data_IF_910779062126
#
_entry.id   IF_910779062126
#
_cell.length_a   1.000
_cell.length_b   1.000
_cell.length_c   1.000
_cell.angle_alpha   90.00
_cell.angle_beta   90.00
_cell.angle_gamma   90.00
#
_symmetry.space_group_name_H-M   'P 1'
#
loop_
_entity.id
_entity.type
_entity.pdbx_description
1 polymer ?
#
# COMPACT_ATOMS: atom_id res chain seq x y z
N UNK A 1 49.75 -24.50 -56.68
CA UNK A 1 49.13 -25.59 -55.34
C UNK A 1 48.37 -25.11 -54.21
N UNK A 2 47.12 -25.90 -54.26
CA UNK A 2 45.96 -25.36 -53.54
C UNK A 2 46.46 -26.07 -52.01
N UNK A 3 45.71 -25.77 -50.59
CA UNK A 3 44.20 -25.49 -50.68
C UNK A 3 43.71 -24.93 -49.08
N UNK A 4 42.64 -25.30 -49.27
CA UNK A 4 41.75 -25.08 -47.52
C UNK A 4 41.46 -22.95 -47.29
N UNK A 5 40.24 -22.73 -47.61
CA UNK A 5 39.01 -23.10 -46.67
C UNK A 5 38.97 -23.38 -45.54
N UNK A 6 38.56 -22.36 -44.54
CA UNK A 6 38.27 -22.18 -43.37
C UNK A 6 36.81 -21.74 -43.40
N UNK A 7 35.94 -22.40 -42.83
CA UNK A 7 33.90 -22.42 -42.63
C UNK A 7 34.43 -22.01 -41.45
N UNK A 8 34.50 -20.57 -40.66
CA UNK A 8 33.53 -19.88 -39.43
C UNK A 8 32.32 -20.52 -39.26
N UNK A 9 31.85 -21.25 -38.97
CA UNK A 9 30.55 -22.08 -38.28
C UNK A 9 29.79 -21.12 -37.52
N UNK A 10 28.91 -20.18 -37.84
CA UNK A 10 28.25 -19.47 -37.34
C UNK A 10 27.27 -20.06 -36.66
N UNK A 11 27.15 -20.07 -34.92
CA UNK A 11 26.70 -21.17 -34.30
C UNK A 11 25.28 -20.16 -33.76
N UNK A 12 24.10 -20.54 -34.34
CA UNK A 12 23.05 -19.80 -33.90
C UNK A 12 22.58 -19.94 -32.69
N UNK A 13 22.57 -19.16 -31.93
CA UNK A 13 22.00 -18.86 -30.47
C UNK A 13 20.17 -18.66 -30.47
N UNK A 14 19.52 -19.68 -29.87
CA UNK A 14 18.10 -19.69 -30.23
C UNK A 14 17.87 -19.37 -28.93
N UNK A 15 17.94 -18.01 -28.78
CA UNK A 15 17.10 -17.47 -27.71
C UNK A 15 15.34 -18.02 -27.51
N UNK A 16 15.43 -18.76 -26.31
CA UNK A 16 14.24 -19.37 -25.99
C UNK A 16 13.29 -18.25 -25.02
N UNK A 17 12.35 -17.58 -25.74
CA UNK A 17 12.13 -15.89 -24.72
C UNK A 17 10.75 -17.00 -23.84
N UNK A 18 10.92 -17.53 -22.53
CA UNK A 18 9.86 -17.52 -22.32
C UNK A 18 9.97 -16.29 -21.49
N UNK A 19 7.87 -16.30 -22.24
CA UNK A 19 7.53 -14.68 -20.99
C UNK A 19 7.45 -15.06 -20.08
N UNK A 20 8.25 -14.39 -19.43
CA UNK A 20 8.10 -13.96 -17.61
C UNK A 20 6.71 -13.62 -17.16
N UNK A 21 6.17 -14.37 -16.99
CA UNK A 21 4.47 -13.10 -16.50
C UNK A 21 5.01 -12.47 -15.34
N UNK A 22 5.12 -11.63 -14.97
CA UNK A 22 5.34 -10.24 -14.07
C UNK A 22 4.08 -10.84 -13.05
N UNK A 23 4.89 -10.66 -11.94
CA UNK A 23 3.83 -11.08 -11.02
C UNK A 23 2.73 -10.04 -10.67
N UNK A 24 1.66 -9.76 -10.99
CA UNK A 24 0.84 -8.89 -11.41
C UNK A 24 -0.22 -8.93 -9.71
N UNK A 25 -0.11 -8.01 -9.41
CA UNK A 25 -1.15 -8.03 -8.01
C UNK A 25 -2.59 -8.14 -8.58
N UNK A 26 -3.29 -9.03 -7.68
CA UNK A 26 -4.54 -8.92 -8.37
C UNK A 26 -5.34 -8.07 -7.54
N UNK A 27 -6.13 -7.12 -7.66
CA UNK A 27 -6.83 -6.34 -7.17
C UNK A 27 -8.44 -6.97 -6.47
N UNK A 28 -8.93 -6.61 -5.28
CA UNK A 28 -9.92 -7.37 -4.84
C UNK A 28 -11.09 -6.07 -5.08
N UNK A 29 -12.49 -7.04 -5.31
CA UNK A 29 -13.34 -6.11 -5.30
C UNK A 29 -13.65 -4.84 -4.04
N UNK A 30 -14.36 -4.18 -3.93
CA UNK A 30 -14.77 -2.87 -2.79
C UNK A 30 -15.09 -3.91 -2.03
N UNK A 31 -16.26 -4.84 -2.13
CA UNK A 31 -16.79 -5.68 -1.31
C UNK A 31 -16.12 -6.73 -0.54
N UNK A 32 -15.19 -6.91 -1.26
CA UNK A 32 -14.17 -7.91 -0.38
C UNK A 32 -13.38 -6.85 0.14
N UNK A 33 -12.84 -5.71 -0.31
CA UNK A 33 -12.01 -5.01 0.50
C UNK A 33 -12.48 -4.76 1.88
N UNK A 34 -13.66 -4.35 1.78
CA UNK A 34 -14.39 -3.93 3.31
C UNK A 34 -14.86 -5.29 4.36
N UNK A 35 -15.15 -6.76 3.23
CA UNK A 35 -15.07 -7.43 4.39
C UNK A 35 -13.98 -8.12 4.57
N UNK A 36 -12.51 -7.95 4.03
CA UNK A 36 -11.88 -8.59 4.87
C UNK A 36 -11.05 -7.27 5.88
N UNK A 37 -11.33 -6.04 5.81
CA UNK A 37 -10.92 -4.97 6.64
C UNK A 37 -11.66 -4.84 8.21
N UNK A 38 -10.48 -4.82 9.33
CA UNK A 38 -10.88 -4.49 10.52
C UNK A 38 -11.55 -3.19 10.31
N UNK A 39 -10.78 -1.94 9.96
CA UNK A 39 -10.84 -0.72 10.49
C UNK A 39 -11.37 -0.36 8.31
N UNK A 40 -12.36 0.63 8.35
CA UNK A 40 -12.67 1.66 7.41
C UNK A 40 -12.49 2.98 7.35
N UNK A 41 -11.82 4.32 7.02
CA UNK A 41 -11.81 5.61 7.90
C UNK A 41 -11.42 5.99 6.28
N UNK A 42 -11.66 7.52 6.20
CA UNK A 42 -10.97 8.67 5.77
C UNK A 42 -10.23 9.47 6.66
N UNK A 43 -8.93 9.29 6.53
CA UNK A 43 -7.52 9.69 7.51
C UNK A 43 -6.85 10.89 6.91
N UNK A 44 -6.02 11.59 8.12
CA UNK A 44 -4.75 12.49 7.25
C UNK A 44 -3.80 12.24 7.89
N UNK A 45 -2.44 12.17 6.67
CA UNK A 45 -1.24 11.53 7.42
C UNK A 45 -0.89 12.42 8.34
N UNK A 46 -0.29 12.56 10.07
CA UNK A 46 0.06 12.95 10.49
C UNK A 46 1.91 13.27 10.35
N UNK A 47 2.42 11.78 10.75
CA UNK A 47 3.72 11.95 10.80
C UNK A 47 4.17 10.29 10.33
N UNK A 48 5.24 10.60 9.59
CA UNK A 48 5.89 9.45 8.50
C UNK A 48 7.07 9.13 9.77
N UNK A 49 7.16 7.23 9.26
CA UNK A 49 8.22 7.04 10.49
C UNK A 49 8.12 7.31 11.83
N UNK A 50 6.85 7.12 12.08
CA UNK A 50 6.75 7.11 13.48
C UNK A 50 6.64 5.78 14.30
N UNK A 51 7.26 6.20 15.27
CA UNK A 51 7.88 5.13 16.55
C UNK A 51 7.08 4.62 17.18
N UNK A 52 6.13 3.67 17.11
CA UNK A 52 5.41 2.97 17.88
C UNK A 52 6.13 2.28 19.03
N UNK A 53 5.37 2.29 19.85
CA UNK A 53 6.32 1.30 21.11
C UNK A 53 5.86 -0.12 21.10
N UNK A 54 4.59 -0.48 20.42
CA UNK A 54 4.24 -1.68 20.43
C UNK A 54 5.33 -2.64 18.97
N UNK A 55 5.74 -1.73 17.93
CA UNK A 55 6.27 -2.58 16.77
C UNK A 55 8.07 -1.47 16.87
N UNK A 56 9.02 -1.37 17.60
CA UNK A 56 10.28 -0.51 18.11
C UNK A 56 11.25 -1.11 16.74
N UNK A 57 11.23 -1.92 16.84
CA UNK A 57 11.67 -2.10 15.20
C UNK A 57 11.28 -1.75 13.38
N UNK A 58 10.13 -1.61 13.64
CA UNK A 58 9.56 -0.74 12.42
C UNK A 58 9.86 0.37 12.08
N UNK A 59 10.36 0.90 10.93
CA UNK A 59 10.76 2.34 10.57
C UNK A 59 9.38 2.89 9.99
N UNK A 60 8.97 2.05 9.24
CA UNK A 60 7.98 2.61 8.18
C UNK A 60 6.54 2.49 8.79
N UNK A 61 6.21 3.22 9.86
CA UNK A 61 4.74 3.22 10.21
C UNK A 61 4.36 5.08 10.04
N UNK A 62 3.00 5.36 9.60
CA UNK A 62 2.71 6.28 9.59
C UNK A 62 1.89 6.56 10.47
N UNK A 63 1.75 7.40 11.60
CA UNK A 63 0.91 7.76 12.70
C UNK A 63 -0.45 8.58 11.32
N UNK A 64 -1.87 8.39 11.82
CA UNK A 64 -2.94 8.53 10.81
C UNK A 64 -3.77 9.27 11.99
N UNK A 65 -4.47 10.33 11.59
CA UNK A 65 -5.41 11.23 11.89
C UNK A 65 -6.59 10.65 11.61
N UNK A 66 -7.57 10.13 12.08
CA UNK A 66 -9.05 9.65 11.79
C UNK A 66 -10.21 10.77 11.52
N UNK A 67 -10.42 11.08 10.30
CA UNK A 67 -11.21 12.31 10.36
C UNK A 67 -12.68 11.46 9.91
N UNK A 68 -12.83 10.78 9.13
CA UNK A 68 -14.24 10.01 9.49
C UNK A 68 -13.80 8.46 9.45
N UNK A 69 -14.53 8.21 10.21
CA UNK A 69 -14.96 6.49 10.95
C UNK A 69 -16.07 6.26 9.79
N UNK A 70 -15.87 5.40 9.28
CA UNK A 70 -16.58 4.07 8.09
C UNK A 70 -16.87 2.57 8.79
N UNK A 71 -16.09 2.14 9.28
CA UNK A 71 -16.37 0.88 9.75
C UNK A 71 -15.15 1.03 11.35
N UNK A 72 -15.06 0.25 12.12
CA UNK A 72 -14.80 -0.26 13.00
C UNK A 72 -14.74 0.59 14.20
N UNK A 73 -13.87 0.37 15.01
CA UNK A 73 -13.90 1.33 16.41
C UNK A 73 -13.62 2.69 16.49
N UNK A 74 -14.36 3.81 17.43
CA UNK A 74 -13.93 4.60 17.09
C UNK A 74 -12.58 5.54 17.38
N UNK A 75 -11.51 5.31 16.81
CA UNK A 75 -10.40 5.83 17.16
C UNK A 75 -9.96 6.94 16.82
N UNK A 76 -8.93 7.70 17.32
CA UNK A 76 -8.14 8.88 16.84
C UNK A 76 -7.55 8.89 16.36
N UNK A 77 -6.62 8.69 16.38
CA UNK A 77 -5.37 8.46 15.88
C UNK A 77 -4.76 6.63 15.56
N UNK A 78 -4.71 6.51 14.33
CA UNK A 78 -3.93 5.17 14.03
C UNK A 78 -2.59 5.22 13.57
N UNK A 79 -1.78 4.19 13.72
CA UNK A 79 -0.82 3.52 13.34
C UNK A 79 -0.78 2.36 12.54
N UNK A 80 -0.34 3.48 11.04
CA UNK A 80 -0.50 2.43 9.94
C UNK A 80 0.59 1.96 9.09
N UNK A 81 1.50 0.80 9.37
CA UNK A 81 2.49 0.48 8.60
C UNK A 81 2.72 0.63 6.75
N UNK A 82 2.91 0.97 6.20
CA UNK A 82 3.31 1.33 4.88
C UNK A 82 4.46 0.82 3.63
N UNK A 83 5.18 0.02 4.65
CA UNK A 83 6.35 -0.45 4.35
C UNK A 83 6.77 -1.85 5.09
N UNK A 84 6.94 -2.68 4.88
CA UNK A 84 6.95 -4.25 5.18
C UNK A 84 7.89 -4.93 4.87
N UNK A 85 8.80 -4.14 3.76
CA UNK A 85 10.35 -4.52 2.87
C UNK A 85 9.88 -5.06 1.58
N UNK A 86 8.58 -5.23 1.61
CA UNK A 86 8.03 -6.03 0.37
C UNK A 86 7.62 -4.91 -0.80
N UNK A 87 8.11 -5.03 -1.27
CA UNK A 87 7.51 -3.74 -2.41
C UNK A 87 6.23 -3.68 -3.32
N UNK A 88 6.11 -5.37 -3.62
CA UNK A 88 4.58 -5.78 -3.87
C UNK A 88 3.57 -5.34 -3.28
N UNK A 89 4.03 -5.36 -2.05
CA UNK A 89 2.70 -5.26 -0.79
C UNK A 89 2.68 -3.81 0.11
N UNK A 90 3.29 -2.94 -0.39
CA UNK A 90 3.76 -1.36 -0.24
C UNK A 90 2.59 -0.61 -0.87
N UNK A 91 1.52 -0.33 -0.29
CA UNK A 91 0.85 0.67 -0.51
C UNK A 91 0.67 1.58 -1.25
N UNK A 92 -0.08 2.36 -2.17
CA UNK A 92 0.67 3.83 -2.41
C UNK A 92 -0.02 5.05 -1.92
N UNK A 93 0.64 4.92 -0.77
CA UNK A 93 0.44 6.02 0.05
C UNK A 93 1.98 6.62 0.64
N UNK A 94 2.64 7.49 1.40
CA UNK A 94 1.72 8.02 2.34
C UNK A 94 2.53 9.52 2.47
N UNK A 95 1.86 10.27 2.08
CA UNK A 95 2.41 11.61 2.29
C UNK A 95 2.21 12.40 3.32
N UNK A 96 2.93 13.34 4.55
CA UNK A 96 2.88 14.19 5.16
C UNK A 96 1.22 14.79 5.03
N UNK A 97 0.23 15.33 5.34
CA UNK A 97 -0.85 15.75 6.14
C UNK A 97 -2.16 15.69 4.25
N UNK A 98 -1.62 14.41 3.89
CA UNK A 98 -2.50 14.36 2.77
C UNK A 98 -3.80 13.27 3.40
N UNK A 99 -5.18 12.94 2.88
CA UNK A 99 -6.38 12.71 3.17
C UNK A 99 -6.16 11.25 1.94
N UNK A 100 -6.52 10.56 2.86
CA UNK A 100 -6.51 8.48 2.66
C UNK A 100 -8.03 8.54 2.49
N UNK A 101 -8.71 7.59 2.00
CA UNK A 101 -9.61 6.32 2.17
C UNK A 101 -8.34 4.81 2.47
N UNK A 102 -8.74 4.72 3.86
CA UNK A 102 -7.94 3.25 4.11
C UNK A 102 -8.90 2.31 4.73
N UNK A 103 -8.62 0.92 3.87
CA UNK A 103 -8.89 -0.21 4.07
C UNK A 103 -8.05 -0.92 5.28
N UNK A 104 -8.30 -0.93 6.63
CA UNK A 104 -7.40 -2.03 7.24
C UNK A 104 -7.73 -2.79 8.08
N UNK A 105 -6.14 -4.21 8.19
CA UNK A 105 -6.47 -5.12 8.97
C UNK A 105 -5.79 -4.79 9.93
N UNK A 106 -5.94 -5.03 11.45
CA UNK A 106 -5.24 -5.37 12.55
C UNK A 106 -4.06 -6.72 12.50
N UNK A 107 -2.94 -5.85 12.83
CA UNK A 107 -2.64 -6.81 13.05
C UNK A 107 -2.46 -7.57 14.87
N UNK A 108 -1.15 -8.70 14.98
CA UNK A 108 -1.55 -9.00 16.53
C UNK A 108 -0.84 -7.99 17.36
N UNK A 109 0.32 -6.95 17.07
CA UNK A 109 0.69 -6.03 17.77
C UNK A 109 -0.63 -5.14 17.80
N UNK A 110 -1.34 -5.13 16.83
CA UNK A 110 -2.47 -4.30 16.93
C UNK A 110 -1.91 -2.59 16.59
N UNK A 111 -0.83 -2.82 15.37
CA UNK A 111 -0.65 -1.87 14.02
C UNK A 111 -1.92 -2.05 13.10
N UNK A 112 -1.62 -1.20 12.46
CA UNK A 112 -2.90 -1.72 11.33
C UNK A 112 -1.79 -1.80 9.67
N UNK A 113 -2.43 -2.60 8.81
CA UNK A 113 -2.14 -2.88 7.64
C UNK A 113 -2.66 -2.77 6.45
N UNK A 114 -2.43 -2.19 5.21
CA UNK A 114 -3.51 -1.97 4.16
C UNK A 114 -3.99 -3.40 3.34
N UNK A 115 -5.34 -3.69 3.39
CA UNK A 115 -5.71 -4.73 3.09
C UNK A 115 -5.61 -4.74 0.69
N UNK A 116 -5.24 -5.60 0.78
CA UNK A 116 -4.79 -5.86 -0.37
C UNK A 116 -3.66 -5.29 -1.18
N UNK A 117 -2.90 -4.47 -0.18
CA UNK A 117 -1.20 -3.76 -0.60
C UNK A 117 -1.65 -2.63 -1.02
N UNK A 118 -0.59 -2.74 -2.02
CA UNK A 118 -1.06 -0.69 -3.46
C UNK A 118 -2.64 -0.91 -3.03
N UNK A 119 -3.30 -1.83 -3.16
CA UNK A 119 -5.11 -1.29 -3.61
C UNK A 119 -5.49 -0.89 -2.36
N UNK A 120 -5.26 -1.30 -0.68
CA UNK A 120 -6.06 -0.82 0.03
C UNK A 120 -5.91 0.56 1.03
N UNK A 121 -5.04 1.28 0.05
CA UNK A 121 -5.56 2.72 0.91
C UNK A 121 -5.29 4.03 -0.74
N UNK A 122 -6.29 4.38 -0.69
CA UNK A 122 -6.65 5.68 -1.65
C UNK A 122 -6.57 6.84 -1.08
N UNK A 123 -5.58 7.68 -2.36
CA UNK A 123 -5.85 9.35 -2.26
C UNK A 123 -6.87 9.54 -2.76
N UNK A 124 -7.65 10.94 -1.44
CA UNK A 124 -8.72 11.35 -1.84
C UNK A 124 -8.30 12.43 -2.64
N UNK A 125 -8.47 12.49 -4.01
CA UNK A 125 -8.68 13.75 -4.86
C UNK A 125 -9.49 15.11 -4.76
N UNK A 126 -9.39 16.42 -3.96
CA UNK A 126 -10.22 16.86 -3.62
C UNK A 126 -10.01 17.98 -1.95
N UNK A 127 -10.95 19.15 -2.08
CA UNK A 127 -11.09 19.73 -0.49
C UNK A 127 -12.06 18.81 -0.36
N UNK A 128 -12.13 17.98 0.54
CA UNK A 128 -13.44 17.35 1.90
C UNK A 128 -13.79 18.85 2.49
N UNK A 129 -15.06 19.17 1.81
CA UNK A 129 -15.67 20.06 2.73
C UNK A 129 -15.44 20.02 4.34
N UNK A 130 -14.66 20.88 5.30
CA UNK A 130 -14.54 20.92 6.43
C UNK A 130 -15.76 21.28 7.15
N UNK A 131 -16.07 19.70 7.47
CA UNK A 131 -17.62 19.71 8.09
C UNK A 131 -17.54 20.79 9.21
N UNK A 132 -17.84 22.03 9.12
CA UNK A 132 -17.44 23.22 10.20
C UNK A 132 -18.88 22.45 11.25
N UNK A 133 -18.77 22.03 12.49
CA UNK A 133 -19.97 21.63 13.21
C UNK A 133 -20.46 22.88 13.60
N UNK A 134 -21.46 23.81 13.04
CA UNK A 134 -22.51 24.76 13.17
C UNK A 134 -23.12 24.27 14.43
N UNK A 135 -22.50 24.28 15.63
CA UNK A 135 -23.37 24.07 17.04
C UNK A 135 -24.53 24.84 16.97
N UNK A 136 -25.81 24.50 16.42
CA UNK A 136 -27.08 25.20 16.54
C UNK A 136 -27.16 25.09 18.26
N UNK A 137 -27.16 26.35 18.66
CA UNK A 137 -27.65 26.30 19.95
C UNK A 137 -29.39 26.62 20.05
#
# INVERSE_FOLDING_TARGET
>A
MHPLISILATTSFLVASTSISANQVVEHSLEKKVADADAVFIGTVRQLDYVDPREPNSSHIALVHVDTPLKGEKIENVSVSYDNGIAEFAPLCCENGRIYVFFLKRTPSGVYESVNGPYGIYQVKGVLPTFEWQTER
#
